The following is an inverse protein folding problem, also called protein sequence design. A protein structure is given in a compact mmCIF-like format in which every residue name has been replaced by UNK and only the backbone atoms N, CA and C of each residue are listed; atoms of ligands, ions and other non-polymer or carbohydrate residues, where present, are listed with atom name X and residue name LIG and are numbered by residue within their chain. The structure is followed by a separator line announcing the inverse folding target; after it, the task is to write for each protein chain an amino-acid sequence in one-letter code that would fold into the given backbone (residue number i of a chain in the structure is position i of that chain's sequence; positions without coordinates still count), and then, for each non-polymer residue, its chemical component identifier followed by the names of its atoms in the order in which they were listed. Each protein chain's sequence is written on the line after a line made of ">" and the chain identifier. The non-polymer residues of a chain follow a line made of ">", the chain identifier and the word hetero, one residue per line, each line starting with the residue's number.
data_IF_453216249166
#
_entry.id   IF_453216249166
#
_cell.length_a   1.000
_cell.length_b   1.000
_cell.length_c   1.000
_cell.angle_alpha   90.00
_cell.angle_beta   90.00
_cell.angle_gamma   90.00
#
_symmetry.space_group_name_H-M   'P 1'
#
loop_
_entity.id
_entity.type
_entity.pdbx_description
1 polymer ?
#
# COMPACT_ATOMS: atom_id res chain seq x y z
N UNK A 1 8.14 -32.81 -37.72
CA UNK A 1 9.13 -32.15 -36.72
C UNK A 1 7.76 -31.45 -36.49
N UNK A 2 8.24 -32.12 -34.57
CA UNK A 2 7.49 -31.63 -33.93
C UNK A 2 8.04 -30.07 -32.97
N UNK A 3 7.81 -29.04 -33.39
CA UNK A 3 8.34 -27.86 -33.12
C UNK A 3 7.95 -27.24 -31.83
N UNK A 4 8.20 -27.24 -31.13
CA UNK A 4 8.08 -27.19 -29.33
C UNK A 4 8.27 -25.77 -29.42
N UNK A 5 6.97 -24.98 -30.08
CA UNK A 5 6.61 -23.19 -29.76
C UNK A 5 6.87 -23.27 -28.13
N UNK A 6 8.29 -22.97 -27.17
CA UNK A 6 8.06 -21.94 -26.33
C UNK A 6 7.10 -20.49 -26.24
N UNK A 7 5.63 -21.35 -25.94
CA UNK A 7 4.90 -19.81 -25.42
C UNK A 7 5.87 -19.16 -24.46
N UNK A 8 6.59 -18.64 -24.71
CA UNK A 8 6.90 -16.95 -24.00
C UNK A 8 5.78 -16.23 -24.02
N UNK A 9 5.20 -15.70 -22.28
CA UNK A 9 4.11 -15.17 -22.26
C UNK A 9 4.55 -13.80 -23.09
N UNK A 10 3.60 -13.66 -24.07
CA UNK A 10 3.53 -12.34 -25.01
C UNK A 10 3.42 -11.28 -23.79
N UNK A 11 2.48 -11.32 -22.73
CA UNK A 11 2.62 -10.02 -22.20
C UNK A 11 2.89 -10.73 -20.36
N UNK A 12 4.47 -10.60 -20.18
CA UNK A 12 4.66 -10.61 -18.82
C UNK A 12 4.32 -9.55 -17.62
N UNK A 13 3.23 -8.96 -17.72
CA UNK A 13 2.67 -8.46 -16.81
C UNK A 13 1.66 -9.62 -16.17
N UNK A 14 1.03 -10.05 -17.31
CA UNK A 14 0.53 -11.10 -16.45
C UNK A 14 0.51 -12.47 -15.12
N UNK A 15 1.99 -12.50 -15.63
CA UNK A 15 2.58 -13.46 -14.31
C UNK A 15 3.68 -12.77 -13.19
N UNK A 16 4.04 -11.28 -13.52
CA UNK A 16 4.86 -10.87 -12.64
C UNK A 16 4.77 -11.42 -11.50
N UNK A 17 3.44 -10.68 -10.98
CA UNK A 17 3.13 -10.67 -9.49
C UNK A 17 2.86 -12.14 -8.84
N UNK A 18 2.87 -13.60 -9.62
CA UNK A 18 2.77 -14.60 -9.44
C UNK A 18 3.95 -15.21 -8.69
N UNK A 19 5.22 -14.49 -9.15
CA UNK A 19 6.37 -15.25 -8.92
C UNK A 19 6.52 -15.09 -7.23
N UNK A 20 7.51 -16.29 -6.76
CA UNK A 20 7.83 -15.71 -5.56
C UNK A 20 8.62 -14.55 -4.77
N UNK A 21 9.63 -14.42 -6.09
CA UNK A 21 10.44 -13.58 -5.73
C UNK A 21 10.02 -12.35 -5.29
N UNK A 22 8.55 -11.75 -6.77
CA UNK A 22 8.41 -10.28 -6.50
C UNK A 22 7.30 -10.40 -5.33
N UNK A 23 6.86 -11.30 -4.50
CA UNK A 23 6.29 -10.85 -3.13
C UNK A 23 7.00 -10.98 -2.02
N UNK A 24 8.20 -11.61 -2.20
CA UNK A 24 9.33 -10.86 -1.16
C UNK A 24 10.58 -9.54 -1.20
N UNK A 25 10.47 -9.55 -2.41
CA UNK A 25 11.09 -7.96 -3.07
C UNK A 25 10.03 -6.74 -2.53
N UNK A 26 8.66 -7.36 -2.67
CA UNK A 26 7.42 -6.17 -2.16
C UNK A 26 7.69 -6.06 -0.64
N UNK A 27 8.02 -7.09 0.02
CA UNK A 27 7.85 -6.90 1.58
C UNK A 27 9.04 -6.38 2.08
N UNK A 28 10.16 -6.39 1.62
CA UNK A 28 11.87 -5.69 1.55
C UNK A 28 11.62 -4.82 1.01
N UNK A 29 10.83 -4.25 0.31
CA UNK A 29 10.82 -2.57 -0.51
C UNK A 29 10.06 -1.91 0.61
N UNK A 30 8.99 -2.54 0.82
CA UNK A 30 7.84 -1.62 2.05
C UNK A 30 8.93 -1.60 3.69
N UNK A 31 9.86 -3.11 4.30
CA UNK A 31 10.84 -2.72 5.34
C UNK A 31 11.57 -1.59 4.89
N UNK A 32 12.09 -1.41 3.45
CA UNK A 32 13.64 -0.85 2.92
C UNK A 32 13.15 0.80 3.39
N UNK A 33 11.64 0.79 2.72
CA UNK A 33 11.13 2.39 2.94
C UNK A 33 10.52 2.75 4.34
N UNK A 34 10.22 1.95 5.11
CA UNK A 34 9.90 2.13 7.08
C UNK A 34 11.36 2.76 6.85
N UNK A 35 12.73 1.82 6.85
CA UNK A 35 13.86 1.87 7.39
C UNK A 35 14.29 3.03 6.98
N UNK A 36 14.39 3.65 6.23
CA UNK A 36 14.60 5.05 5.17
C UNK A 36 14.00 6.02 6.32
N UNK A 37 12.46 5.74 6.29
CA UNK A 37 12.14 6.97 7.11
C UNK A 37 11.92 7.13 8.41
N UNK A 38 12.30 5.63 9.07
CA UNK A 38 12.92 5.90 10.39
C UNK A 38 14.25 6.97 10.67
N UNK A 39 15.18 6.62 9.46
CA UNK A 39 16.08 6.97 9.80
C UNK A 39 16.37 9.44 9.39
N UNK A 40 15.08 9.36 9.19
CA UNK A 40 14.43 11.28 9.37
C UNK A 40 14.64 11.88 10.75
N UNK A 41 15.94 12.56 11.15
CA UNK A 41 15.81 12.99 13.14
C UNK A 41 14.63 13.93 13.18
N UNK A 42 14.14 13.91 13.53
CA UNK A 42 12.56 14.21 14.75
C UNK A 42 12.04 13.33 14.24
N UNK A 43 11.26 12.66 13.56
CA UNK A 43 10.19 11.84 12.79
C UNK A 43 9.82 10.84 13.82
N UNK A 44 8.87 11.17 14.70
CA UNK A 44 7.96 10.35 15.65
C UNK A 44 7.39 9.06 15.05
N UNK A 45 7.84 7.86 15.70
CA UNK A 45 7.48 6.60 15.37
C UNK A 45 5.89 6.33 14.44
N UNK A 46 4.57 7.61 15.09
CA UNK A 46 3.53 7.26 14.22
C UNK A 46 3.58 7.52 12.97
N UNK A 47 4.17 9.08 13.22
CA UNK A 47 4.37 9.48 11.74
C UNK A 47 4.99 9.12 10.99
N UNK A 48 6.42 8.26 10.33
CA UNK A 48 6.89 7.69 10.04
C UNK A 48 5.83 5.91 9.63
N UNK A 49 5.18 5.83 10.24
CA UNK A 49 4.04 4.92 9.94
C UNK A 49 2.76 5.41 9.00
N UNK A 50 2.72 6.66 9.02
CA UNK A 50 1.76 6.81 8.53
C UNK A 50 2.51 7.40 6.94
N UNK A 51 3.57 7.95 7.06
CA UNK A 51 4.24 8.40 5.53
C UNK A 51 4.73 7.24 5.37
N UNK A 52 5.18 5.68 5.85
CA UNK A 52 5.07 4.63 5.22
C UNK A 52 4.03 3.85 4.95
N UNK A 53 2.63 4.40 5.06
CA UNK A 53 0.93 3.97 4.39
C UNK A 53 1.05 5.11 3.23
N UNK A 54 1.05 6.11 3.47
CA UNK A 54 0.93 6.81 2.12
C UNK A 54 1.77 6.66 1.06
N UNK A 55 3.27 7.18 1.16
CA UNK A 55 3.85 6.54 0.11
C UNK A 55 3.29 4.95 -0.38
N UNK A 56 2.85 4.26 0.35
CA UNK A 56 2.85 2.73 -0.44
C UNK A 56 1.93 2.82 -1.32
N UNK A 57 0.47 3.41 -0.38
CA UNK A 57 -0.77 3.46 -1.41
C UNK A 57 -0.24 4.52 -2.48
N UNK A 58 0.09 5.72 -2.59
CA UNK A 58 0.59 6.30 -3.36
C UNK A 58 1.07 5.79 -4.80
N UNK A 59 2.14 4.93 -4.14
CA UNK A 59 3.13 4.12 -5.31
C UNK A 59 2.32 3.26 -6.04
N UNK A 60 1.41 2.53 -5.18
CA UNK A 60 0.67 1.67 -5.46
C UNK A 60 -0.42 1.66 -6.89
N UNK A 61 -1.35 2.92 -5.96
CA UNK A 61 -2.06 3.52 -6.89
C UNK A 61 -1.49 3.59 -8.26
N UNK A 62 -0.28 4.85 -8.34
CA UNK A 62 0.08 4.90 -9.43
C UNK A 62 0.76 3.78 -10.54
N UNK A 63 1.41 2.77 -10.17
CA UNK A 63 1.94 1.66 -10.49
C UNK A 63 0.76 0.79 -10.99
N UNK A 64 -0.10 0.73 -10.15
CA UNK A 64 -1.27 -0.68 -10.53
C UNK A 64 -2.62 0.06 -11.57
N UNK A 65 -2.78 1.52 -11.45
CA UNK A 65 -3.91 1.77 -11.51
C UNK A 65 -3.79 3.49 -12.69
N UNK A 66 -2.32 3.15 -12.94
CA UNK A 66 -2.21 4.59 -13.27
C UNK A 66 -1.02 3.81 -14.65
N UNK A 67 0.05 3.21 -14.57
CA UNK A 67 0.54 2.70 -15.71
C UNK A 67 -0.17 1.92 -16.46
N UNK A 68 -0.31 2.19 -17.86
CA UNK A 68 -0.17 1.30 -18.62
C UNK A 68 0.42 0.27 -19.79
N UNK A 69 0.44 -0.27 -20.61
CA UNK A 69 0.86 -0.72 -21.26
C UNK A 69 1.89 -1.59 -20.97
N UNK A 70 2.80 -2.42 -21.96
CA UNK A 70 3.84 -3.28 -22.34
C UNK A 70 5.32 -2.63 -22.73
N UNK A 71 6.28 -2.00 -22.10
CA UNK A 71 7.51 -1.00 -22.56
C UNK A 71 8.00 -1.40 -23.57
N UNK A 72 7.95 -3.08 -23.79
CA UNK A 72 9.17 -3.76 -24.43
C UNK A 72 8.34 -4.94 -25.05
N UNK A 73 7.24 -5.42 -25.20
CA UNK A 73 6.56 -6.37 -25.99
C UNK A 73 6.28 -5.95 -26.98
N UNK A 74 6.70 -6.04 -28.37
CA UNK A 74 6.64 -5.68 -29.69
C UNK A 74 5.18 -6.85 -30.58
N UNK A 75 4.84 -8.27 -29.86
CA UNK A 75 3.99 -8.95 -30.50
C UNK A 75 2.50 -8.63 -30.03
N UNK A 76 1.90 -7.86 -29.28
CA UNK A 76 0.52 -7.62 -28.35
C UNK A 76 -0.35 -7.41 -29.44
N UNK A 77 0.10 -6.91 -30.94
CA UNK A 77 -1.36 -6.14 -31.06
C UNK A 77 -1.96 -5.01 -30.70
N UNK A 78 -1.28 -4.64 -29.66
CA UNK A 78 -1.77 -3.14 -29.34
C UNK A 78 -3.19 -3.56 -27.91
N UNK A 79 -3.06 -4.66 -27.80
CA UNK A 79 -4.41 -5.16 -26.58
C UNK A 79 -4.17 -4.65 -24.99
N UNK A 80 -2.76 -4.95 -24.63
CA UNK A 80 -2.44 -3.97 -23.54
C UNK A 80 -1.97 -2.62 -23.22
N UNK A 81 -2.13 -1.74 -24.63
CA UNK A 81 -1.77 -0.53 -24.82
C UNK A 81 -2.81 0.55 -23.92
N UNK A 82 -4.17 0.43 -23.46
CA UNK A 82 -5.05 0.44 -22.87
C UNK A 82 -4.96 0.41 -21.46
N UNK A 83 -4.46 -0.90 -21.37
CA UNK A 83 -5.19 -1.64 -19.82
C UNK A 83 -3.83 -1.05 -18.78
N UNK A 84 -4.69 -0.76 -18.00
CA UNK A 84 -3.40 -0.62 -16.69
C UNK A 84 -3.00 -2.07 -16.17
N UNK A 85 -1.81 -1.69 -15.49
CA UNK A 85 -1.16 -3.11 -14.84
C UNK A 85 -2.11 -4.12 -14.07
N UNK A 86 -2.67 -3.22 -12.98
CA UNK A 86 -4.01 -3.83 -12.48
C UNK A 86 -4.47 -4.73 -13.63
N UNK A 87 -5.35 -4.27 -14.79
CA UNK A 87 -6.01 -5.40 -15.60
C UNK A 87 -5.71 -6.06 -16.11
N UNK A 88 -4.17 -5.54 -16.37
CA UNK A 88 -3.76 -6.69 -17.15
C UNK A 88 -3.09 -8.11 -16.57
N UNK A 89 -2.56 -7.96 -15.07
CA UNK A 89 -2.71 -9.16 -14.02
C UNK A 89 -3.49 -10.00 -13.90
N UNK A 90 -2.62 -11.49 -13.90
CA UNK A 90 -3.72 -12.95 -13.72
C UNK A 90 -5.26 -12.71 -14.91
N UNK A 91 -3.96 -12.38 -16.49
CA UNK A 91 -5.60 -12.24 -17.25
C UNK A 91 -6.32 -11.76 -17.22
N UNK A 92 -6.92 -10.85 -15.94
CA UNK A 92 -7.90 -10.03 -15.73
C UNK A 92 -9.37 -10.83 -14.89
N UNK A 93 -8.10 -12.00 -14.73
CA UNK A 93 -9.03 -13.10 -14.01
C UNK A 93 -9.21 -12.27 -12.78
N UNK A 94 -10.32 -12.36 -11.76
CA UNK A 94 -10.70 -11.75 -10.52
C UNK A 94 -10.04 -12.68 -9.27
N UNK A 95 -9.75 -12.25 -8.36
CA UNK A 95 -9.64 -13.50 -6.86
C UNK A 95 -8.50 -14.19 -7.13
N UNK A 96 -7.84 -13.68 -7.83
CA UNK A 96 -5.96 -14.82 -7.54
C UNK A 96 -5.56 -14.34 -6.21
N UNK A 97 -4.41 -15.25 -6.07
CA UNK A 97 -3.79 -15.10 -4.97
C UNK A 97 -2.83 -13.71 -4.93
N UNK A 98 -2.74 -12.93 -5.76
CA UNK A 98 -1.61 -12.24 -6.45
C UNK A 98 -2.75 -10.53 -6.21
N UNK A 99 -4.02 -10.59 -6.50
CA UNK A 99 -5.11 -9.66 -6.35
C UNK A 99 -5.38 -9.56 -4.57
N UNK A 100 -5.34 -10.92 -4.56
CA UNK A 100 -6.12 -10.59 -2.90
C UNK A 100 -4.79 -10.10 -2.25
N UNK A 101 -3.39 -10.60 -2.55
CA UNK A 101 -2.04 -10.01 -1.89
C UNK A 101 -2.47 -8.64 -1.76
N UNK A 102 -2.33 -7.94 -3.23
CA UNK A 102 -2.59 -6.20 -2.80
C UNK A 102 -3.40 -5.78 -2.48
N UNK A 103 -4.37 -6.43 -2.52
CA UNK A 103 -5.75 -5.77 -1.81
C UNK A 103 -5.61 -5.85 -0.34
N UNK A 104 -5.01 -6.69 0.41
CA UNK A 104 -4.72 -6.98 1.96
C UNK A 104 -4.01 -6.54 2.06
N UNK A 105 -2.39 -6.34 1.70
CA UNK A 105 -0.82 -4.93 1.75
C UNK A 105 -1.72 -4.41 2.57
N UNK A 106 -2.35 -2.94 1.58
CA UNK A 106 -2.58 -1.65 2.43
C UNK A 106 -3.62 -1.61 3.06
N UNK A 107 -4.55 -2.64 3.57
CA UNK A 107 -5.65 -2.76 4.36
C UNK A 107 -4.36 -3.47 5.93
N UNK A 108 -4.16 -3.57 5.85
CA UNK A 108 -2.69 -4.81 7.33
C UNK A 108 -1.93 -3.41 7.35
N UNK A 109 -1.44 -2.81 6.53
CA UNK A 109 -1.11 -1.55 6.63
C UNK A 109 -1.25 -0.82 7.06
N UNK A 110 -2.69 -0.15 6.95
CA UNK A 110 -3.36 0.98 7.68
C UNK A 110 -3.75 0.32 9.09
N UNK A 111 -4.21 -0.64 9.24
CA UNK A 111 -4.22 -1.28 10.47
C UNK A 111 -3.18 -0.99 11.71
N UNK A 112 -1.83 -1.53 11.23
CA UNK A 112 -0.74 -1.26 11.98
C UNK A 112 -0.52 0.22 12.30
N UNK A 113 -0.61 1.03 11.28
CA UNK A 113 -0.88 2.81 11.37
C UNK A 113 -1.73 3.00 12.43
N UNK A 114 -2.88 2.48 12.37
CA UNK A 114 -3.57 2.82 13.21
C UNK A 114 -3.69 2.45 14.33
N UNK A 115 -3.01 1.50 14.74
CA UNK A 115 -2.85 0.93 16.55
C UNK A 115 -1.84 1.42 16.65
N UNK A 116 -0.43 2.30 15.82
CA UNK A 116 0.29 2.85 16.81
C UNK A 116 0.13 4.51 16.76
N UNK A 117 -0.86 4.92 15.94
CA UNK A 117 -1.13 6.25 16.06
C UNK A 117 -2.09 6.47 17.23
N UNK A 118 -3.02 5.68 17.03
CA UNK A 118 -4.32 5.71 18.17
C UNK A 118 -4.17 5.99 19.62
N UNK A 119 -2.85 5.38 20.50
CA UNK A 119 -2.73 5.86 21.68
C UNK A 119 -2.07 7.00 21.84
N UNK A 120 -1.63 7.74 20.61
CA UNK A 120 -0.53 8.79 20.93
C UNK A 120 -1.69 10.32 20.59
N UNK A 121 -3.12 9.98 19.62
CA UNK A 121 -3.70 10.91 19.84
C UNK A 121 -4.78 10.95 20.37
N UNK A 122 -4.98 9.80 21.05
CA UNK A 122 -5.81 9.84 22.50
C UNK A 122 -5.32 10.45 23.58
N UNK A 123 -4.36 10.70 23.97
CA UNK A 123 -3.28 11.15 24.63
C UNK A 123 -2.73 12.61 24.47
N UNK A 124 -3.13 13.18 23.15
CA UNK A 124 -3.16 14.67 22.64
C UNK A 124 -4.09 15.25 23.15
N UNK A 125 -5.52 14.54 22.93
CA UNK A 125 -6.77 14.80 23.41
C UNK A 125 -7.15 14.93 24.35
N UNK A 126 -6.65 13.91 25.62
CA UNK A 126 -6.58 13.99 26.98
C UNK A 126 -5.80 15.18 27.67
N UNK A 127 -4.74 15.27 27.18
CA UNK A 127 -3.84 16.61 27.75
C UNK A 127 -4.17 17.59 27.15
N UNK A 128 -5.48 18.08 25.69
CA UNK A 128 -5.60 19.03 25.54
C UNK A 128 -6.34 20.34 26.34
N UNK A 129 -5.54 21.45 26.70
CA UNK A 129 -6.54 22.30 27.61
C UNK A 129 -7.96 22.95 27.51
N UNK A 130 -8.33 22.37 26.12
CA UNK A 130 -9.72 22.36 25.84
C UNK A 130 -10.31 21.29 26.24
N UNK A 131 -10.56 20.39 26.38
CA UNK A 131 -10.81 18.86 27.70
C UNK A 131 -10.64 19.43 28.92
N UNK A 132 -9.57 19.29 29.08
CA UNK A 132 -9.60 20.00 30.62
C UNK A 132 -10.65 21.20 30.92
N UNK A 133 -10.39 22.09 30.34
CA UNK A 133 -11.85 23.32 30.70
C UNK A 133 -12.82 22.76 30.36
N UNK A 134 -12.97 21.86 29.55
CA UNK A 134 -14.53 21.20 29.57
C UNK A 134 -14.73 20.67 31.12
N UNK A 135 -13.41 19.51 31.44
CA UNK A 135 -13.94 19.07 32.59
C UNK A 135 -13.88 19.98 34.25
N UNK A 136 -13.31 20.87 33.67
CA UNK A 136 -13.47 21.87 35.05
C UNK A 136 -15.16 22.82 34.63
N UNK A 137 -15.24 23.09 33.63
CA UNK A 137 -16.93 23.94 33.95
C UNK A 137 -17.65 22.46 33.99
N UNK A 138 -17.42 21.85 33.75
CA UNK A 138 -18.72 20.41 34.19
C UNK A 138 -18.48 19.96 35.91
N UNK A 139 -17.00 20.07 36.35
CA UNK A 139 -17.45 20.27 37.88
C UNK A 139 -17.85 21.47 38.68
N UNK A 140 -17.42 22.60 38.09
CA UNK A 140 -18.01 23.90 38.36
C UNK A 140 -19.96 23.54 38.50
N UNK A 141 -20.00 23.18 37.57
CA UNK A 141 -22.07 22.82 37.18
C UNK A 141 -22.66 22.02 37.83
N UNK A 142 -21.89 20.96 38.95
CA UNK A 142 -22.09 20.10 39.58
C UNK A 142 -22.11 20.77 40.86
N UNK A 143 -21.37 21.54 41.51
CA UNK A 143 -20.98 22.65 42.80
C UNK A 143 -22.05 23.52 42.83
N UNK A 144 -22.27 24.23 41.83
CA UNK A 144 -23.80 25.27 42.23
C UNK A 144 -25.18 24.77 42.17
#
# INVERSE_FOLDING_TARGET
>A
MNVGTAHSEVNPNTRVMNSRGMWLSYILGIGLLHVILLSIPFASVPVVWTLTNLIHNLCMYLLLHTVKGTPFETPDQGKARLLTHWEQMDYGVQFTASRKFLTITPIVLVHICSAITRPVLVFEEESSPKRRRRVDASMDAVRG
#
